data_IF_513359065357
#
_entry.id   IF_513359065357
#
_cell.length_a   1.000
_cell.length_b   1.000
_cell.length_c   1.000
_cell.angle_alpha   90.00
_cell.angle_beta   90.00
_cell.angle_gamma   90.00
#
_symmetry.space_group_name_H-M   'P 1'
#
loop_
_entity.id
_entity.type
_entity.pdbx_description
1 polymer ?
#
# COMPACT_ATOMS: atom_id res chain seq x y z
N UNK A 1 -26.99 10.38 -3.66
CA UNK A 1 -27.74 8.85 -3.74
C UNK A 1 -27.18 8.08 -2.58
N UNK A 2 -27.40 8.70 -1.31
CA UNK A 2 -26.72 7.72 0.15
C UNK A 2 -27.93 6.95 0.45
N UNK A 3 -27.56 6.07 1.29
CA UNK A 3 -28.18 5.13 1.88
C UNK A 3 -29.29 4.44 1.17
N UNK A 4 -28.75 3.68 -0.27
CA UNK A 4 -29.64 2.89 -0.62
C UNK A 4 -29.23 1.90 -1.04
N UNK A 5 -29.72 0.59 -2.22
CA UNK A 5 -29.34 -0.56 -2.76
C UNK A 5 -28.57 -0.34 -4.51
N UNK A 6 -28.29 0.69 -4.57
CA UNK A 6 -27.56 1.19 -5.82
C UNK A 6 -26.34 -0.36 -6.11
N UNK A 7 -26.45 -0.67 -7.04
CA UNK A 7 -25.09 -1.68 -7.30
C UNK A 7 -24.87 -1.87 -9.01
N UNK A 8 -23.68 -2.29 -9.12
CA UNK A 8 -23.03 -2.29 -10.61
C UNK A 8 -21.97 -1.09 -10.19
N UNK A 9 -21.14 -1.37 -11.28
CA UNK A 9 -20.21 -0.28 -11.31
C UNK A 9 -21.02 1.24 -11.98
N UNK A 10 -19.73 2.08 -11.45
CA UNK A 10 -20.21 4.00 -11.79
C UNK A 10 -19.73 3.47 -13.36
N UNK A 11 -20.23 4.17 -14.48
CA UNK A 11 -19.96 4.51 -15.78
C UNK A 11 -18.23 5.59 -15.70
N UNK A 12 -18.15 5.37 -16.64
CA UNK A 12 -16.82 5.78 -16.52
C UNK A 12 -16.59 7.56 -16.49
N UNK A 13 -17.70 7.97 -17.34
CA UNK A 13 -17.70 9.91 -17.42
C UNK A 13 -18.69 9.97 -16.33
N UNK A 14 -19.63 9.41 -15.36
CA UNK A 14 -20.55 10.02 -14.23
C UNK A 14 -19.99 11.26 -13.46
N UNK A 15 -18.74 10.54 -13.09
CA UNK A 15 -17.72 11.95 -12.07
C UNK A 15 -17.14 12.83 -13.33
N UNK A 16 -16.85 12.98 -14.29
CA UNK A 16 -16.53 14.01 -15.47
C UNK A 16 -17.52 15.19 -15.45
N UNK A 17 -18.29 14.99 -15.41
CA UNK A 17 -19.82 15.90 -15.62
C UNK A 17 -19.04 17.30 -15.20
N UNK A 18 -19.51 18.42 -15.65
CA UNK A 18 -18.56 19.45 -15.68
C UNK A 18 -19.15 20.46 -14.36
N UNK A 19 -20.73 20.30 -14.10
CA UNK A 19 -21.58 21.16 -13.29
C UNK A 19 -21.39 20.46 -11.35
N UNK A 20 -20.74 19.28 -11.64
CA UNK A 20 -20.39 18.36 -10.64
C UNK A 20 -19.59 18.90 -9.48
N UNK A 21 -20.35 19.27 -8.22
CA UNK A 21 -19.22 19.69 -7.18
C UNK A 21 -19.44 18.96 -5.95
N UNK A 22 -20.56 17.93 -5.52
CA UNK A 22 -20.56 17.16 -4.83
C UNK A 22 -20.86 16.07 -5.09
N UNK A 23 -20.60 14.74 -4.69
CA UNK A 23 -20.94 13.61 -4.88
C UNK A 23 -21.14 12.42 -3.50
N UNK A 24 -22.24 12.48 -3.29
CA UNK A 24 -22.40 11.18 -1.93
C UNK A 24 -23.01 10.11 -2.44
N UNK A 25 -22.53 9.40 -2.71
CA UNK A 25 -22.83 7.49 -3.06
C UNK A 25 -22.68 6.55 -2.01
N UNK A 26 -22.27 7.58 -0.60
CA UNK A 26 -22.40 6.45 0.31
C UNK A 26 -22.83 5.48 1.15
N UNK A 27 -22.71 4.47 1.46
CA UNK A 27 -23.78 3.27 2.06
C UNK A 27 -24.62 2.47 0.91
N UNK A 28 -24.04 2.16 -0.31
CA UNK A 28 -24.69 1.45 -1.58
C UNK A 28 -24.05 0.33 -1.53
N UNK A 29 -24.24 -0.77 -2.82
CA UNK A 29 -23.78 -1.34 -3.13
C UNK A 29 -22.57 -1.62 -4.15
N UNK A 30 -22.60 -0.30 -4.86
CA UNK A 30 -21.07 -0.24 -6.17
C UNK A 30 -19.93 -0.73 -5.93
N UNK A 31 -19.63 -1.56 -7.13
CA UNK A 31 -18.78 -2.27 -7.06
C UNK A 31 -17.70 -1.68 -8.44
N UNK A 32 -16.64 -2.69 -8.53
CA UNK A 32 -15.49 -2.41 -9.87
C UNK A 32 -14.77 -0.67 -9.36
N UNK A 33 -14.00 -0.54 -10.42
CA UNK A 33 -12.89 0.55 -10.14
C UNK A 33 -14.02 1.78 -10.30
N UNK A 34 -13.48 2.60 -9.09
CA UNK A 34 -13.62 4.01 -9.38
C UNK A 34 -13.16 5.20 -10.69
N UNK A 35 -14.33 5.20 -11.63
CA UNK A 35 -13.58 5.78 -13.05
C UNK A 35 -12.64 6.81 -12.51
N UNK A 36 -11.51 7.04 -13.35
CA UNK A 36 -10.53 8.30 -13.22
C UNK A 36 -11.00 9.57 -13.99
N UNK A 37 -11.80 9.75 -14.98
CA UNK A 37 -12.32 11.12 -14.85
C UNK A 37 -12.84 11.33 -14.17
N UNK A 38 -12.64 12.53 -13.49
CA UNK A 38 -13.11 13.43 -12.52
C UNK A 38 -13.29 14.72 -12.59
N UNK A 39 -14.33 15.03 -12.41
CA UNK A 39 -14.84 16.43 -12.59
C UNK A 39 -13.68 17.57 -11.82
N UNK A 40 -12.91 18.37 -12.12
CA UNK A 40 -11.86 19.41 -11.77
C UNK A 40 -12.77 20.36 -10.81
N UNK A 41 -13.89 20.97 -11.06
CA UNK A 41 -14.98 21.57 -9.80
C UNK A 41 -15.56 21.09 -8.71
N UNK A 42 -15.38 19.23 -8.65
CA UNK A 42 -15.94 18.95 -7.24
C UNK A 42 -14.61 19.36 -6.26
N UNK A 43 -15.58 19.17 -4.70
CA UNK A 43 -15.11 20.08 -3.55
C UNK A 43 -15.67 18.61 -3.18
N UNK A 44 -16.40 17.70 -3.25
CA UNK A 44 -16.87 17.10 -2.09
C UNK A 44 -16.80 15.51 -3.03
N UNK A 45 -16.38 14.37 -2.24
CA UNK A 45 -16.18 13.01 -2.68
C UNK A 45 -16.73 12.04 -2.17
N UNK A 46 -17.94 11.91 -1.42
CA UNK A 46 -18.25 10.75 -0.72
C UNK A 46 -18.68 9.11 -1.20
N UNK A 47 -17.63 8.43 -1.19
CA UNK A 47 -18.15 6.79 -1.76
C UNK A 47 -17.90 5.99 -0.47
N UNK A 48 -17.94 6.17 0.48
CA UNK A 48 -17.83 5.23 1.84
C UNK A 48 -19.07 4.38 1.74
N UNK A 49 -18.47 3.06 2.26
CA UNK A 49 -19.52 2.14 2.74
C UNK A 49 -19.99 1.09 1.20
N UNK A 50 -18.90 0.91 0.47
CA UNK A 50 -19.52 0.56 -0.64
C UNK A 50 -18.46 -0.76 -0.68
N UNK A 51 -18.39 -1.30 -2.35
CA UNK A 51 -17.71 -2.50 -2.30
C UNK A 51 -16.49 -2.27 -3.91
N UNK A 52 -16.04 -0.99 -3.58
CA UNK A 52 -15.58 -0.29 -4.72
C UNK A 52 -13.98 -1.40 -4.54
N UNK A 53 -13.44 -1.69 -5.55
CA UNK A 53 -12.18 -2.50 -5.95
C UNK A 53 -11.06 -1.58 -6.78
N UNK A 54 -10.01 -2.38 -7.18
CA UNK A 54 -9.03 -1.66 -7.58
C UNK A 54 -8.30 -0.33 -6.89
N UNK A 55 -7.41 0.52 -7.57
CA UNK A 55 -6.60 1.81 -7.13
C UNK A 55 -7.13 2.79 -6.91
N UNK A 56 -7.03 4.05 -5.86
CA UNK A 56 -7.95 5.24 -5.82
C UNK A 56 -7.09 5.99 -7.25
N UNK A 57 -7.80 6.30 -7.82
CA UNK A 57 -7.32 6.74 -9.47
C UNK A 57 -6.23 8.56 -9.47
N UNK A 58 -5.16 8.18 -10.19
CA UNK A 58 -4.23 8.95 -10.21
C UNK A 58 -4.93 10.22 -9.75
N UNK A 59 -5.80 10.42 -10.91
CA UNK A 59 -6.49 11.73 -11.16
C UNK A 59 -6.99 12.91 -10.26
N UNK A 60 -7.28 12.15 -8.90
CA UNK A 60 -7.65 12.79 -7.59
C UNK A 60 -6.62 13.71 -7.77
N UNK A 61 -5.20 13.95 -7.60
CA UNK A 61 -4.08 14.42 -7.27
C UNK A 61 -4.58 15.91 -7.82
N UNK A 62 -5.22 15.84 -9.23
CA UNK A 62 -5.43 17.22 -9.71
C UNK A 62 -7.27 17.87 -9.19
N UNK A 63 -7.65 17.30 -8.03
CA UNK A 63 -8.52 18.50 -7.96
C UNK A 63 -8.24 19.08 -6.36
N UNK A 64 -7.74 20.07 -6.72
CA UNK A 64 -7.08 21.20 -6.16
C UNK A 64 -8.24 21.88 -5.39
N UNK A 65 -9.61 22.12 -6.11
CA UNK A 65 -10.71 22.15 -5.35
C UNK A 65 -11.35 21.52 -3.85
N UNK A 66 -11.13 20.07 -4.23
CA UNK A 66 -11.67 19.14 -2.76
C UNK A 66 -11.03 19.65 -1.91
N UNK A 67 -12.26 19.80 -0.96
CA UNK A 67 -12.17 19.82 0.62
C UNK A 67 -12.68 18.79 1.48
N UNK A 68 -13.31 17.68 0.62
CA UNK A 68 -13.70 16.26 1.33
C UNK A 68 -13.18 15.21 0.45
N UNK A 69 -13.11 13.90 1.00
CA UNK A 69 -12.67 12.55 -0.05
C UNK A 69 -13.02 12.64 1.48
N UNK A 70 -14.09 10.83 1.34
CA UNK A 70 -14.27 9.30 1.97
C UNK A 70 -14.50 8.72 1.15
N UNK A 71 -13.48 7.83 1.07
CA UNK A 71 -13.78 6.17 0.73
C UNK A 71 -13.21 4.95 1.54
N UNK A 72 -13.84 5.34 2.87
CA UNK A 72 -13.43 4.69 3.80
C UNK A 72 -14.44 3.22 3.65
N UNK A 73 -14.12 2.07 3.82
CA UNK A 73 -14.77 0.78 4.00
C UNK A 73 -15.28 0.48 2.59
N UNK A 74 -14.55 0.04 1.67
CA UNK A 74 -14.53 -0.52 0.62
C UNK A 74 -13.13 -1.32 0.56
N UNK A 75 -13.27 -1.80 -0.66
CA UNK A 75 -11.99 -3.16 -0.95
C UNK A 75 -11.23 -2.38 -2.27
N UNK A 76 -10.83 -1.25 -1.63
CA UNK A 76 -9.44 -0.22 -2.59
C UNK A 76 -8.22 -1.08 -2.36
N UNK A 77 -7.61 -1.44 -3.33
CA UNK A 77 -5.89 -1.78 -3.03
C UNK A 77 -4.93 -0.59 -3.27
N UNK A 78 -3.65 -1.05 -3.40
CA UNK A 78 -2.57 -0.75 -4.10
C UNK A 78 -2.37 0.99 -3.33
N UNK A 79 -1.25 1.50 -3.95
CA UNK A 79 -0.45 2.69 -2.93
C UNK A 79 -1.33 3.67 -2.75
N UNK A 80 -1.54 4.66 -1.78
CA UNK A 80 -2.39 6.22 -1.83
C UNK A 80 -1.67 6.74 -3.17
N UNK A 81 -1.87 7.71 -3.81
CA UNK A 81 -1.63 8.40 -4.67
C UNK A 81 -1.31 9.89 -3.54
N UNK A 82 0.19 10.71 -4.37
CA UNK A 82 0.29 11.96 -3.92
C UNK A 82 -0.91 12.93 -3.16
N UNK A 83 -2.19 12.87 -2.23
CA UNK A 83 -3.45 13.88 -2.43
C UNK A 83 -2.73 15.00 -1.74
N UNK A 84 -1.39 15.90 -2.56
CA UNK A 84 -1.06 17.71 -2.09
C UNK A 84 -2.10 18.35 -2.33
N UNK A 85 -3.48 17.98 -2.14
CA UNK A 85 -4.37 19.17 -2.01
C UNK A 85 -4.33 20.17 -1.41
N UNK A 86 -4.84 22.02 -2.09
CA UNK A 86 -4.43 22.64 -0.98
C UNK A 86 -5.68 22.84 0.31
N UNK A 87 -6.59 22.31 -0.50
CA UNK A 87 -7.94 22.46 0.05
C UNK A 87 -8.55 21.60 1.21
N UNK A 88 -8.17 20.42 0.64
CA UNK A 88 -8.38 19.33 1.20
C UNK A 88 -8.24 19.23 2.63
N UNK A 89 -9.29 19.58 3.81
CA UNK A 89 -9.67 19.22 5.11
C UNK A 89 -10.42 18.05 5.79
N UNK A 90 -11.33 17.70 5.38
CA UNK A 90 -11.64 16.01 5.66
C UNK A 90 -11.26 14.91 4.71
N UNK A 91 -10.23 14.14 5.25
CA UNK A 91 -10.34 12.90 4.67
C UNK A 91 -10.22 11.72 4.94
N UNK A 92 -10.68 10.29 4.89
CA UNK A 92 -10.84 8.95 5.58
C UNK A 92 -11.07 8.42 4.28
N UNK A 93 -9.79 7.09 4.19
CA UNK A 93 -9.47 6.04 3.62
C UNK A 93 -9.53 4.68 4.50
N UNK A 94 -9.63 4.86 5.45
CA UNK A 94 -9.97 3.56 6.69
C UNK A 94 -10.70 2.12 6.35
N UNK A 95 -10.40 1.37 6.55
CA UNK A 95 -11.02 -0.08 6.35
C UNK A 95 -11.01 0.07 4.67
N UNK A 96 -9.74 -0.24 4.25
CA UNK A 96 -9.69 -0.75 2.55
C UNK A 96 -8.65 -1.83 2.79
N UNK A 97 -8.17 -1.96 1.37
CA UNK A 97 -6.79 -2.94 1.16
C UNK A 97 -5.47 -2.23 1.08
N UNK A 98 -5.56 -1.07 0.90
CA UNK A 98 -3.85 0.12 0.68
C UNK A 98 -2.65 -0.41 1.18
N UNK A 99 -1.90 -0.24 0.80
CA UNK A 99 -0.76 -0.97 1.11
C UNK A 99 0.62 0.07 0.40
N UNK A 100 1.25 -0.12 0.75
CA UNK A 100 2.89 0.59 0.55
C UNK A 100 3.15 1.58 1.41
N UNK A 101 4.16 2.32 1.20
CA UNK A 101 4.76 3.85 2.19
C UNK A 101 3.65 4.66 2.57
N UNK A 102 3.73 4.67 3.39
CA UNK A 102 2.88 6.75 3.55
C UNK A 102 3.21 7.42 3.30
N UNK A 103 2.23 8.25 2.62
CA UNK A 103 2.60 9.28 2.06
C UNK A 103 3.25 10.54 3.03
N UNK A 104 3.92 11.70 2.99
CA UNK A 104 4.54 12.71 4.31
C UNK A 104 3.58 13.41 3.48
N UNK A 105 3.05 13.67 2.38
CA UNK A 105 1.63 15.00 2.51
C UNK A 105 0.53 14.66 3.14
N UNK A 106 0.32 13.43 4.00
CA UNK A 106 -1.17 12.99 4.76
C UNK A 106 -0.68 13.05 5.96
N UNK A 107 0.22 13.55 6.50
CA UNK A 107 1.10 13.93 8.00
C UNK A 107 -0.11 14.25 8.79
N UNK A 108 -0.70 15.46 8.58
CA UNK A 108 -1.77 16.41 8.88
C UNK A 108 -2.95 15.94 9.03
N UNK A 109 -3.55 14.92 8.50
CA UNK A 109 -4.78 13.81 8.67
C UNK A 109 -4.56 13.51 9.90
N UNK A 110 -5.37 13.15 10.66
CA UNK A 110 -5.53 11.81 11.59
C UNK A 110 -5.25 10.08 11.46
N UNK A 111 -4.76 9.66 12.35
CA UNK A 111 -4.10 8.38 11.87
C UNK A 111 -5.35 7.89 12.14
N UNK A 112 -6.80 7.85 12.80
CA UNK A 112 -7.71 7.33 12.28
C UNK A 112 -8.51 7.16 11.04
N UNK A 113 -7.47 8.10 10.05
CA UNK A 113 -8.17 8.22 8.25
C UNK A 113 -7.45 7.03 7.72
N UNK A 114 -7.16 6.31 8.28
CA UNK A 114 -5.58 5.28 7.79
C UNK A 114 -6.03 4.34 7.87
N UNK A 115 -6.96 4.18 9.30
CA UNK A 115 -6.92 2.76 10.19
C UNK A 115 -7.37 1.26 9.79
N UNK A 116 -7.08 0.00 9.51
CA UNK A 116 -7.83 -1.10 8.87
C UNK A 116 -6.98 -1.45 7.49
N UNK A 117 -6.10 -0.97 7.22
CA UNK A 117 -5.19 -0.71 6.05
C UNK A 117 -4.11 -1.52 6.71
N UNK A 118 -3.90 -3.01 6.40
CA UNK A 118 -2.79 -3.62 7.34
C UNK A 118 -1.75 -3.63 6.84
N UNK A 119 -1.41 -3.54 5.42
CA UNK A 119 -0.10 -3.07 4.22
C UNK A 119 0.38 -1.81 4.64
N UNK A 120 -0.59 -0.65 5.13
CA UNK A 120 0.22 0.47 4.79
C UNK A 120 0.82 0.57 5.79
N UNK A 121 2.31 0.82 6.04
CA UNK A 121 3.57 0.85 6.00
C UNK A 121 4.03 2.27 6.36
N UNK A 122 4.80 3.06 7.43
CA UNK A 122 5.18 4.32 7.27
C UNK A 122 5.05 5.07 8.13
N UNK A 123 6.30 6.17 8.85
CA UNK A 123 5.23 7.08 9.92
C UNK A 123 3.57 8.41 9.65
N UNK A 124 3.35 8.67 10.33
CA UNK A 124 3.06 8.37 11.62
C UNK A 124 2.24 7.04 12.21
N UNK A 125 2.03 5.86 10.83
CA UNK A 125 1.89 4.47 11.48
C UNK A 125 3.17 3.54 11.44
N UNK A 126 2.81 2.28 11.75
CA UNK A 126 4.16 1.32 11.75
C UNK A 126 5.16 1.50 10.61
N UNK A 127 6.47 1.38 10.92
CA UNK A 127 7.86 1.26 10.05
C UNK A 127 7.22 -0.20 9.04
N UNK A 128 7.68 0.62 7.79
CA UNK A 128 7.38 -0.86 6.72
C UNK A 128 8.58 -2.03 6.88
N UNK A 129 8.34 -2.91 7.58
CA UNK A 129 8.93 -4.17 7.90
C UNK A 129 9.76 -4.12 6.67
N UNK A 130 10.71 -4.14 6.31
CA UNK A 130 11.98 -4.59 5.40
C UNK A 130 11.74 -5.98 5.40
N UNK A 131 11.17 -6.61 4.14
CA UNK A 131 11.15 -7.86 4.22
C UNK A 131 13.06 -7.89 3.85
N UNK A 132 13.72 -7.53 4.58
CA UNK A 132 14.74 -8.31 4.63
C UNK A 132 14.83 -9.76 4.36
N UNK A 133 15.01 -10.46 3.35
CA UNK A 133 15.22 -11.94 3.51
C UNK A 133 16.30 -11.99 4.29
N UNK A 134 15.66 -12.49 5.62
CA UNK A 134 16.82 -13.35 6.83
C UNK A 134 18.17 -13.53 5.82
N UNK A 135 18.87 -13.13 6.45
CA UNK A 135 20.62 -14.13 5.72
C UNK A 135 20.40 -15.65 5.66
N UNK A 136 20.22 -16.14 4.89
CA UNK A 136 20.90 -17.38 4.53
C UNK A 136 21.42 -18.25 5.54
N UNK A 137 21.42 -18.99 6.27
CA UNK A 137 23.30 -19.16 7.34
C UNK A 137 23.76 -19.79 6.70
N UNK A 138 24.88 -18.82 6.90
CA UNK A 138 25.85 -18.81 6.06
C UNK A 138 26.49 -20.09 6.40
N UNK A 139 27.44 -21.20 5.45
CA UNK A 139 27.83 -22.39 5.36
C UNK A 139 28.89 -22.48 6.44
N UNK A 140 28.37 -23.05 7.71
CA UNK A 140 29.42 -23.75 8.65
C UNK A 140 30.73 -24.01 8.17
N UNK A 141 31.99 -23.44 8.99
CA UNK A 141 33.31 -23.85 8.76
C UNK A 141 33.43 -25.52 8.92
N UNK A 142 33.66 -26.14 7.71
CA UNK A 142 34.24 -27.90 7.95
C UNK A 142 35.48 -27.65 8.80
N UNK A 143 35.56 -28.52 9.96
CA UNK A 143 36.90 -28.37 9.84
C UNK A 143 37.71 -29.91 9.18
N UNK A 144 38.64 -29.79 9.44
CA UNK A 144 39.86 -30.98 9.57
C UNK A 144 40.94 -30.31 8.18
N UNK A 145 41.79 -29.49 7.75
CA UNK A 145 43.15 -29.90 7.44
C UNK A 145 44.09 -29.83 8.93
N UNK A 146 44.17 -30.52 9.29
CA UNK A 146 45.43 -30.45 10.26
C UNK A 146 46.06 -32.03 10.65
N UNK A 147 46.56 -32.60 9.65
CA UNK A 147 47.05 -33.82 10.25
C UNK A 147 48.74 -33.31 9.09
N UNK A 148 49.84 -32.85 9.92
CA UNK A 148 50.97 -32.60 9.39
C UNK A 148 51.75 -32.21 10.41
N UNK A 149 52.26 -33.24 11.46
CA UNK A 149 53.36 -33.15 11.97
C UNK A 149 53.65 -34.60 12.39
N UNK A 150 55.16 -35.15 12.14
CA UNK A 150 56.21 -35.81 12.50
C UNK A 150 55.94 -37.22 12.87
N UNK A 151 56.67 -38.15 11.72
CA UNK A 151 57.32 -39.09 12.26
C UNK A 151 58.63 -39.40 11.35
N UNK A 152 59.45 -38.58 12.11
CA UNK A 152 61.56 -39.39 11.70
C UNK A 152 61.90 -40.12 12.55
N UNK A 153 62.70 -40.91 12.19
CA UNK A 153 63.45 -42.31 12.93
C UNK A 153 62.72 -43.55 12.72
N UNK A 154 62.94 -44.36 11.94
CA UNK A 154 63.98 -45.34 12.52
C UNK A 154 64.63 -46.00 11.03
N UNK A 155 65.56 -46.09 10.13
CA UNK A 155 66.23 -47.54 9.28
C UNK A 155 65.97 -48.42 10.79
N UNK A 156 66.53 -49.56 10.00
CA UNK A 156 67.28 -50.11 8.71
C UNK A 156 66.76 -51.29 7.90
N UNK A 157 67.65 -51.45 6.82
CA UNK A 157 68.74 -52.55 6.23
C UNK A 157 67.63 -53.92 5.76
N UNK A 158 68.58 -53.98 4.56
CA UNK A 158 68.92 -55.29 3.89
C UNK A 158 67.72 -55.59 2.86
N UNK A 159 67.66 -56.05 1.75
CA UNK A 159 69.18 -56.67 1.11
C UNK A 159 69.02 -57.16 -0.39
N UNK A 160 69.53 -57.27 -1.52
CA UNK A 160 70.02 -58.12 -2.10
C UNK A 160 69.24 -58.18 -3.89
N UNK A 161 69.11 -58.12 -4.71
CA UNK A 161 70.08 -58.41 -5.88
C UNK A 161 70.24 -57.33 -6.73
#
# INVERSE_FOLDING_TARGET
>A
LHFNRLNGSLPSDILSLPSLHSVYLQQNNFSGDIPSSLSPQLKLLDLSFNSFTGNIPISIQNLTNLTGLSLQNNSLTGPIPNLNLPRLKHLNLSYNHLNGSFPSSLRQFPASSFKGNSMLCGSPLNQCDSITPSPSPSPSPSPLSSLFLFLFSLFPLFYIS
#
